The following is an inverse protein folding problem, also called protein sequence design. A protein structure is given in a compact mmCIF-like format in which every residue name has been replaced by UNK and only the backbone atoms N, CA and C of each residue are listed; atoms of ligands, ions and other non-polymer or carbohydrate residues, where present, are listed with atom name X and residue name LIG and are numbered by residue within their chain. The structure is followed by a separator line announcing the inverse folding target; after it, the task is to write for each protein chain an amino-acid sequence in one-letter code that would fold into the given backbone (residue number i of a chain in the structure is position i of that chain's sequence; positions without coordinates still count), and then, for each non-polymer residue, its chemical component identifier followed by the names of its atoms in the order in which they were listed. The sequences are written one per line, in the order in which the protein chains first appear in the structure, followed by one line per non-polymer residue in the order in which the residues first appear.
data_IF_791761457631
#
_entry.id   IF_791761457631
#
_cell.length_a   1.000
_cell.length_b   1.000
_cell.length_c   1.000
_cell.angle_alpha   90.00
_cell.angle_beta   90.00
_cell.angle_gamma   90.00
#
_symmetry.space_group_name_H-M   'P 1'
#
loop_
_entity.id
_entity.type
_entity.pdbx_description
1 polymer ?
#
# COMPACT_ATOMS: atom_id res chain seq x y z
N UNK A 1 42.34 17.48 44.26
CA UNK A 1 40.85 16.25 43.29
C UNK A 1 41.00 16.70 42.12
N UNK A 2 41.33 15.80 41.13
CA UNK A 2 41.01 14.42 40.36
C UNK A 2 39.47 15.18 39.72
N UNK A 3 39.43 15.33 38.19
CA UNK A 3 39.42 14.02 37.31
C UNK A 3 39.55 14.51 36.18
N UNK A 4 40.77 14.35 35.11
CA UNK A 4 40.63 14.58 33.33
C UNK A 4 39.72 13.62 33.42
N UNK A 5 39.06 13.92 32.07
CA UNK A 5 37.95 12.84 30.82
C UNK A 5 37.95 13.49 29.61
N UNK A 6 38.27 13.47 28.72
CA UNK A 6 38.09 13.30 26.83
C UNK A 6 37.56 14.37 26.35
N UNK A 7 38.16 15.15 25.98
CA UNK A 7 38.14 14.96 24.30
C UNK A 7 37.45 13.89 23.88
N UNK A 8 36.67 13.97 23.11
CA UNK A 8 36.24 12.78 22.13
C UNK A 8 36.13 13.15 21.07
N UNK A 9 36.99 13.28 20.11
CA UNK A 9 37.58 13.56 18.87
C UNK A 9 36.63 12.54 17.89
N UNK A 10 35.64 12.70 17.55
CA UNK A 10 34.60 11.43 16.21
C UNK A 10 35.93 11.72 15.16
N UNK A 11 36.54 11.36 15.24
CA UNK A 11 37.18 10.81 13.93
C UNK A 11 36.54 9.67 12.88
N UNK A 12 35.66 9.94 12.46
CA UNK A 12 35.12 9.09 11.20
C UNK A 12 35.31 10.06 10.14
N UNK A 13 36.24 9.58 9.94
CA UNK A 13 36.65 8.27 8.76
C UNK A 13 35.65 9.00 7.63
N UNK A 14 36.73 8.74 6.73
CA UNK A 14 36.24 9.65 5.46
C UNK A 14 35.69 8.29 4.81
N UNK A 15 34.65 7.88 4.65
CA UNK A 15 33.53 7.38 3.83
C UNK A 15 33.33 8.47 2.57
N UNK A 16 34.32 7.84 1.74
CA UNK A 16 33.90 8.28 0.11
C UNK A 16 32.80 7.86 0.19
N UNK A 17 32.04 9.11 -0.03
CA UNK A 17 31.23 9.10 -0.91
C UNK A 17 31.62 8.88 -2.52
N UNK A 18 31.90 7.29 -3.10
CA UNK A 18 31.48 7.05 -4.26
C UNK A 18 30.03 7.20 -4.51
N UNK A 19 29.55 8.97 -5.05
CA UNK A 19 28.67 8.96 -5.71
C UNK A 19 28.62 8.74 -7.01
N UNK A 20 28.54 7.73 -6.94
CA UNK A 20 27.97 6.71 -8.30
C UNK A 20 27.08 7.35 -8.97
N UNK A 21 27.00 8.94 -9.78
CA UNK A 21 25.83 9.50 -10.67
C UNK A 21 25.33 8.62 -11.19
N UNK A 22 24.15 7.96 -11.01
CA UNK A 22 22.93 6.69 -11.75
C UNK A 22 22.45 7.75 -12.73
N UNK A 23 22.94 7.21 -13.87
CA UNK A 23 22.32 7.85 -15.34
C UNK A 23 20.98 7.08 -15.37
N UNK A 24 19.99 7.33 -14.91
CA UNK A 24 18.56 7.08 -15.36
C UNK A 24 18.53 6.80 -16.58
N UNK A 25 19.07 7.69 -17.38
CA UNK A 25 18.22 6.80 -18.92
C UNK A 25 18.54 5.65 -19.31
N UNK A 26 19.30 5.26 -18.55
CA UNK A 26 20.14 3.59 -18.84
C UNK A 26 19.60 2.72 -18.48
N UNK A 27 18.90 2.54 -17.60
CA UNK A 27 18.16 2.15 -16.82
C UNK A 27 17.06 0.80 -17.32
N UNK A 28 17.11 -0.54 -16.78
CA UNK A 28 15.81 -1.29 -17.54
C UNK A 28 14.93 -1.01 -16.39
N UNK A 29 13.35 -1.75 -16.72
CA UNK A 29 12.73 -1.16 -15.30
C UNK A 29 12.88 -2.12 -13.89
N UNK A 30 13.60 -3.15 -14.20
CA UNK A 30 13.91 -3.74 -12.66
C UNK A 30 14.97 -3.18 -11.92
N UNK A 31 16.19 -2.83 -13.10
CA UNK A 31 17.24 -1.72 -12.07
C UNK A 31 16.17 -0.15 -11.32
N UNK A 32 15.36 0.12 -12.46
CA UNK A 32 14.57 1.63 -11.87
C UNK A 32 13.19 1.04 -10.85
N UNK A 33 13.07 -0.19 -10.77
CA UNK A 33 12.31 -0.99 -9.40
C UNK A 33 13.22 -1.01 -8.14
N UNK A 34 14.19 -1.12 -8.59
CA UNK A 34 15.40 -1.79 -7.22
C UNK A 34 15.53 -0.22 -6.62
N UNK A 35 16.09 0.38 -7.46
CA UNK A 35 16.22 1.69 -7.19
C UNK A 35 15.26 2.51 -6.41
N UNK A 36 14.09 2.71 -7.04
CA UNK A 36 12.82 3.39 -6.53
C UNK A 36 12.61 2.79 -4.98
N UNK A 37 12.35 1.28 -4.76
CA UNK A 37 11.99 0.42 -3.11
C UNK A 37 13.67 1.05 -2.87
N UNK A 38 14.72 1.30 -3.36
CA UNK A 38 15.78 1.79 -2.25
C UNK A 38 15.66 2.91 -1.69
N UNK A 39 15.40 3.68 -2.65
CA UNK A 39 14.82 5.58 -1.94
C UNK A 39 13.70 5.64 -1.70
N UNK A 40 12.43 4.43 -1.60
CA UNK A 40 11.18 5.30 -1.24
C UNK A 40 10.69 3.69 -0.63
N UNK A 41 10.83 2.76 0.41
CA UNK A 41 10.66 1.76 0.50
C UNK A 41 9.31 1.34 0.35
N UNK A 42 8.89 0.36 -0.21
CA UNK A 42 7.17 -0.21 0.04
C UNK A 42 7.56 -1.42 0.74
N UNK A 43 6.56 -1.48 2.12
CA UNK A 43 6.74 -2.74 2.83
C UNK A 43 5.36 -3.71 2.31
N UNK A 44 5.10 -4.89 2.04
CA UNK A 44 4.12 -5.34 2.57
C UNK A 44 3.85 -5.99 3.58
N UNK A 45 2.07 -5.77 3.83
CA UNK A 45 2.21 -6.22 5.14
C UNK A 45 0.42 -7.48 4.99
N UNK A 46 0.65 -8.31 6.21
CA UNK A 46 -0.81 -8.92 5.95
C UNK A 46 -1.19 -9.48 7.15
N UNK A 47 -2.18 -8.71 7.18
CA UNK A 47 -2.81 -9.06 8.53
C UNK A 47 -3.52 -10.47 8.52
N UNK A 48 -4.18 -11.29 9.72
CA UNK A 48 -5.11 -12.52 9.91
C UNK A 48 -6.12 -12.80 10.99
N UNK A 49 -6.94 -13.35 10.56
CA UNK A 49 -8.49 -13.71 11.36
C UNK A 49 -7.76 -14.36 12.07
N UNK A 50 -8.40 -14.40 13.62
CA UNK A 50 -8.26 -15.34 14.73
C UNK A 50 -8.09 -17.06 14.68
N UNK A 51 -8.98 -16.93 13.18
CA UNK A 51 -8.72 -18.60 12.66
C UNK A 51 -7.45 -18.64 12.03
N UNK A 52 -6.52 -17.82 11.86
CA UNK A 52 -5.27 -17.83 10.86
C UNK A 52 -5.33 -17.99 9.15
N UNK A 53 -6.23 -17.39 8.60
CA UNK A 53 -6.56 -16.99 7.18
C UNK A 53 -6.43 -15.59 7.35
N UNK A 54 -6.08 -14.72 6.32
CA UNK A 54 -6.00 -13.68 5.61
C UNK A 54 -7.16 -12.96 5.42
N UNK A 55 -7.52 -11.92 6.73
CA UNK A 55 -7.97 -10.63 6.88
C UNK A 55 -7.78 -9.59 5.65
N UNK A 56 -6.49 -8.99 5.87
CA UNK A 56 -5.96 -8.12 4.81
C UNK A 56 -4.40 -8.05 4.37
N UNK A 57 -4.33 -7.61 3.29
CA UNK A 57 -3.15 -7.16 2.56
C UNK A 57 -2.97 -6.19 1.67
N UNK A 58 -1.75 -6.20 2.00
CA UNK A 58 -1.51 -4.59 0.56
C UNK A 58 0.16 -4.28 1.00
N UNK A 59 0.32 -2.99 0.88
CA UNK A 59 1.26 -2.59 1.10
C UNK A 59 1.17 -1.19 1.56
N UNK A 60 2.65 -0.49 2.75
CA UNK A 60 2.90 0.64 3.45
C UNK A 60 4.08 1.00 2.29
N UNK A 61 3.76 2.41 2.60
CA UNK A 61 4.93 2.91 2.24
C UNK A 61 4.60 5.13 3.10
N UNK A 62 6.02 4.93 3.23
CA UNK A 62 6.48 5.71 4.35
C UNK A 62 5.42 5.30 5.73
N UNK A 63 4.90 4.54 6.30
CA UNK A 63 4.02 4.03 7.35
C UNK A 63 2.25 4.31 6.83
N UNK A 64 2.46 5.05 5.81
CA UNK A 64 0.95 5.00 4.62
C UNK A 64 0.69 3.85 4.44
N UNK A 65 -0.71 3.22 4.15
CA UNK A 65 -1.21 2.12 3.10
C UNK A 65 -1.03 2.78 1.75
N UNK A 66 -0.60 2.38 1.00
CA UNK A 66 -0.11 2.65 -0.62
C UNK A 66 -0.35 1.52 -1.60
N UNK A 67 -0.70 1.68 -2.74
CA UNK A 67 -0.88 0.67 -3.60
C UNK A 67 -2.34 -0.17 -3.33
N UNK A 68 -2.70 -1.33 -4.13
CA UNK A 68 -3.23 -2.66 -3.88
C UNK A 68 -3.89 -2.71 -2.54
N UNK A 69 -5.29 -2.89 -2.42
CA UNK A 69 -5.45 -3.06 -0.67
C UNK A 69 -6.76 -4.30 -1.14
N UNK A 70 -6.26 -5.91 -0.19
CA UNK A 70 -7.19 -6.17 -0.56
C UNK A 70 -8.20 -7.15 1.29
N UNK A 71 -9.31 -7.31 1.52
CA UNK A 71 -9.94 -7.81 2.67
C UNK A 71 -10.59 -8.53 2.48
N UNK A 72 -10.73 -10.30 2.86
CA UNK A 72 -11.25 -10.84 2.94
C UNK A 72 -11.96 -11.21 4.31
N UNK A 73 -13.20 -12.18 3.81
CA UNK A 73 -13.87 -12.59 5.38
C UNK A 73 -12.89 -14.07 5.98
N UNK A 74 -13.81 -14.44 6.73
CA UNK A 74 -13.24 -15.64 7.72
C UNK A 74 -13.52 -16.79 6.93
N UNK A 75 -13.87 -16.51 5.91
CA UNK A 75 -13.76 -17.89 5.14
C UNK A 75 -12.84 -17.71 4.14
N UNK A 76 -12.15 -16.69 3.80
CA UNK A 76 -10.98 -16.23 2.98
C UNK A 76 -11.63 -15.84 0.93
N UNK A 77 -13.42 -15.38 1.24
CA UNK A 77 -13.62 -15.13 0.18
C UNK A 77 -13.06 -13.38 0.43
N UNK A 78 -12.49 -12.79 -1.04
CA UNK A 78 -12.19 -11.43 -1.04
C UNK A 78 -13.50 -10.53 -1.34
N UNK A 79 -13.62 -9.95 0.19
CA UNK A 79 -15.05 -9.41 0.28
C UNK A 79 -14.40 -7.11 -0.17
N UNK A 80 -13.19 -6.92 -0.38
CA UNK A 80 -13.22 -5.66 -0.39
C UNK A 80 -11.60 -5.70 -1.44
N UNK A 81 -11.68 -4.55 -2.44
CA UNK A 81 -10.78 -4.54 -2.80
C UNK A 81 -10.39 -2.85 -3.27
N UNK A 82 -9.29 -2.47 -3.84
CA UNK A 82 -9.25 -0.82 -4.07
C UNK A 82 -7.46 -0.66 -3.92
N UNK A 83 -7.29 1.07 -4.00
CA UNK A 83 -6.06 1.38 -4.02
C UNK A 83 -5.75 2.41 -2.87
N UNK A 84 -4.74 2.27 -2.45
CA UNK A 84 -4.67 3.70 -1.62
C UNK A 84 -3.19 4.64 -2.03
N UNK A 85 -2.89 5.59 -2.11
CA UNK A 85 -1.78 6.67 -2.07
C UNK A 85 -1.87 7.83 -0.80
N UNK A 86 -0.56 6.73 -0.22
CA UNK A 86 -0.43 7.93 1.12
C UNK A 86 -1.83 7.84 2.46
N UNK A 87 -1.69 6.80 2.67
CA UNK A 87 -2.98 6.54 3.57
C UNK A 87 -4.33 7.04 3.12
N UNK A 88 -4.76 7.44 1.88
CA UNK A 88 -5.69 7.47 1.41
C UNK A 88 -6.34 6.83 0.09
N UNK A 89 -7.79 6.74 0.66
CA UNK A 89 -8.66 5.65 -0.96
C UNK A 89 -8.18 6.73 -2.10
N UNK A 90 -7.98 6.00 -3.24
CA UNK A 90 -8.00 6.53 -4.52
C UNK A 90 -8.67 5.56 -5.78
N UNK A 91 -9.22 5.80 -6.58
CA UNK A 91 -9.75 5.17 -7.69
C UNK A 91 -10.78 4.14 -7.35
N UNK A 92 -11.12 2.97 -8.12
CA UNK A 92 -12.62 2.34 -7.57
C UNK A 92 -12.09 1.33 -6.92
N UNK A 93 -13.13 1.72 -5.72
CA UNK A 93 -12.97 0.29 -4.92
C UNK A 93 -14.47 -0.54 -5.07
N UNK A 94 -14.17 -1.73 -5.24
CA UNK A 94 -14.82 -2.63 -4.37
C UNK A 94 -15.34 -3.24 -3.33
N UNK A 95 -16.70 -3.32 -3.35
CA UNK A 95 -17.47 -4.13 -1.87
C UNK A 95 -18.33 -5.05 -2.74
N UNK A 96 -17.80 -6.29 -2.01
CA UNK A 96 -18.63 -7.64 -2.21
C UNK A 96 -19.41 -7.86 -0.80
N UNK A 97 -20.85 -8.04 -0.86
CA UNK A 97 -21.73 -8.55 0.26
C UNK A 97 -22.00 -9.69 -0.61
N UNK A 98 -22.65 -10.87 -0.17
CA UNK A 98 -23.74 -12.41 -0.15
C UNK A 98 -24.17 -12.06 -1.69
N UNK A 99 -25.02 -10.77 -2.14
CA UNK A 99 -26.08 -10.64 -3.36
C UNK A 99 -26.18 -9.55 -3.84
N UNK A 100 -24.79 -8.82 -3.60
CA UNK A 100 -24.45 -7.14 -4.13
C UNK A 100 -23.10 -6.87 -4.09
N UNK A 101 -22.56 -6.39 -5.17
CA UNK A 101 -21.41 -5.21 -5.40
C UNK A 101 -21.56 -4.25 -5.26
N UNK A 102 -20.80 -3.48 -4.79
CA UNK A 102 -21.31 -2.02 -4.74
C UNK A 102 -19.46 -1.50 -5.22
N UNK A 103 -19.58 -1.15 -6.60
CA UNK A 103 -18.26 0.33 -6.63
C UNK A 103 -18.00 1.51 -6.14
N UNK A 104 -17.47 2.15 -5.30
CA UNK A 104 -17.70 3.47 -5.22
C UNK A 104 -15.93 3.81 -5.75
N UNK A 105 -15.92 4.97 -6.32
CA UNK A 105 -14.87 5.18 -6.78
C UNK A 105 -14.74 6.68 -5.95
N UNK A 106 -12.91 6.82 -5.33
CA UNK A 106 -12.32 7.61 -4.10
C UNK A 106 -11.25 8.72 -4.91
N UNK A 107 -11.41 9.69 -4.36
CA UNK A 107 -10.44 10.83 -4.99
C UNK A 107 -9.96 11.56 -3.14
N UNK A 108 -9.00 10.70 -2.55
CA UNK A 108 -8.21 11.31 -1.25
C UNK A 108 -9.82 11.26 -0.07
N UNK A 109 -9.57 9.91 -0.18
CA UNK A 109 -11.12 9.69 0.75
C UNK A 109 -12.56 10.31 0.19
N UNK A 110 -12.74 10.89 -0.38
CA UNK A 110 -14.02 11.67 -0.91
C UNK A 110 -14.75 10.57 -1.78
N UNK A 111 -15.31 10.24 -1.88
CA UNK A 111 -16.72 9.48 -2.70
C UNK A 111 -16.81 10.71 -4.21
N UNK A 112 -16.35 10.22 -5.10
CA UNK A 112 -16.58 10.96 -6.52
C UNK A 112 -18.08 10.52 -6.99
N UNK A 113 -18.37 8.92 -6.94
CA UNK A 113 -19.45 8.34 -7.88
C UNK A 113 -20.12 6.88 -6.72
N UNK A 114 -20.78 6.43 -6.94
CA UNK A 114 -20.73 5.01 -6.48
C UNK A 114 -22.28 4.29 -7.32
N UNK A 115 -22.36 3.31 -7.76
CA UNK A 115 -22.82 2.11 -8.19
C UNK A 115 -23.35 0.73 -7.23
N UNK A 116 -24.21 0.49 -7.30
CA UNK A 116 -24.69 -1.14 -6.81
C UNK A 116 -25.38 -1.43 -7.24
N UNK A 117 -25.03 -3.21 -7.52
CA UNK A 117 -25.79 -4.31 -8.19
C UNK A 117 -26.26 -4.71 -7.16
N UNK A 118 -27.08 -6.07 -7.75
CA UNK A 118 -27.63 -7.05 -6.95
C UNK A 118 -27.97 -8.38 -7.58
N UNK A 119 -27.55 -9.03 -7.32
CA UNK A 119 -27.47 -10.37 -7.61
C UNK A 119 -29.09 -11.50 -8.03
N UNK A 120 -29.83 -10.45 -6.90
CA UNK A 120 -31.13 -10.56 -6.60
C UNK A 120 -32.23 -10.04 -7.79
N UNK A 121 -31.65 -8.93 -8.56
CA UNK A 121 -32.10 -8.04 -9.18
C UNK A 121 -31.72 -8.63 -10.92
N UNK A 122 -31.02 -9.65 -11.22
CA UNK A 122 -30.75 -10.38 -12.59
C UNK A 122 -31.93 -11.84 -12.69
N UNK A 123 -32.79 -11.55 -11.63
CA UNK A 123 -33.86 -12.10 -12.13
C UNK A 123 -34.95 -10.84 -13.03
N UNK A 124 -34.32 -9.30 -13.20
CA UNK A 124 -35.21 -8.96 -14.01
C UNK A 124 -35.06 -7.53 -13.39
N UNK A 125 -34.08 -6.57 -14.08
CA UNK A 125 -34.42 -4.88 -14.30
C UNK A 125 -33.21 -3.97 -13.31
N UNK A 126 -31.76 -3.91 -13.82
CA UNK A 126 -31.56 -2.72 -13.10
C UNK A 126 -32.23 -1.42 -13.11
N UNK A 127 -31.65 -1.43 -11.27
CA UNK A 127 -32.67 0.57 -11.10
C UNK A 127 -31.00 1.17 -11.53
N UNK A 128 -31.52 2.32 -12.47
CA UNK A 128 -30.78 3.73 -12.44
C UNK A 128 -30.57 4.15 -10.97
#
# INVERSE_FOLDING_TARGET
MKNICSTIIILIGIFSYSQNNININNLNTEDLEHLYNRLDPISEVVLYHDNGKIYQKGFLKNNKLHGRWESFDKNGNLVVVGEFKNGKKRGKWFFWNENNLREVNFKNNKVLSHFSWNNLSDSGIASK
#
